data_IF_732522657685
#
_entry.id   IF_732522657685
#
_cell.length_a   1.000
_cell.length_b   1.000
_cell.length_c   1.000
_cell.angle_alpha   90.00
_cell.angle_beta   90.00
_cell.angle_gamma   90.00
#
_symmetry.space_group_name_H-M   'P 1'
#
loop_
_entity.id
_entity.type
_entity.pdbx_description
1 polymer ?
#
# COMPACT_ATOMS: atom_id res chain seq x y z
N UNK A 1 -0.04 14.90 20.62
CA UNK A 1 -0.22 13.07 19.67
C UNK A 1 -0.11 12.05 20.26
N UNK A 2 -1.22 11.34 20.18
CA UNK A 2 -1.38 9.54 20.36
C UNK A 2 0.17 8.79 19.71
N UNK A 3 0.70 9.54 18.63
CA UNK A 3 2.08 9.57 17.84
C UNK A 3 3.35 9.29 18.18
N UNK A 4 3.51 10.81 18.47
CA UNK A 4 4.75 11.30 19.00
C UNK A 4 4.20 10.81 20.52
N UNK A 5 4.11 10.37 21.51
CA UNK A 5 4.06 9.79 22.73
C UNK A 5 3.87 7.92 22.33
N UNK A 6 3.69 7.81 21.24
CA UNK A 6 4.11 6.28 21.02
C UNK A 6 5.33 6.51 21.10
N UNK A 7 6.11 7.28 19.49
CA UNK A 7 7.51 7.00 19.19
C UNK A 7 8.52 7.23 20.57
N UNK A 8 8.03 8.33 21.52
CA UNK A 8 8.67 8.52 22.54
C UNK A 8 8.91 7.24 23.69
N UNK A 9 7.78 6.73 23.75
CA UNK A 9 8.05 5.54 24.42
C UNK A 9 8.41 4.15 24.04
N UNK A 10 8.43 3.99 22.23
CA UNK A 10 9.54 3.09 21.21
C UNK A 10 10.31 3.21 21.70
N UNK A 11 11.05 4.35 21.37
CA UNK A 11 12.46 4.85 21.53
C UNK A 11 13.02 4.58 23.22
N UNK A 12 12.52 4.75 23.89
CA UNK A 12 12.81 4.98 25.53
C UNK A 12 13.03 3.01 26.42
N UNK A 13 11.85 1.97 24.75
CA UNK A 13 12.07 0.75 25.51
C UNK A 13 13.45 0.18 24.46
N UNK A 14 13.67 1.16 23.22
CA UNK A 14 14.65 0.44 22.24
C UNK A 14 15.15 1.21 22.07
N UNK A 15 16.35 1.74 23.41
CA UNK A 15 17.61 2.83 22.92
C UNK A 15 18.92 2.18 22.20
N UNK A 16 18.70 0.95 22.00
CA UNK A 16 19.83 0.20 21.09
C UNK A 16 19.48 -0.54 19.53
N UNK A 17 18.27 0.36 19.41
CA UNK A 17 17.50 0.17 17.84
C UNK A 17 18.17 0.80 17.08
N UNK A 18 19.28 0.72 16.02
CA UNK A 18 20.44 0.94 15.20
C UNK A 18 19.62 1.72 14.12
N UNK A 19 18.15 1.70 13.95
CA UNK A 19 17.65 2.34 12.87
C UNK A 19 16.40 3.29 13.05
N UNK A 20 15.96 4.16 12.55
CA UNK A 20 15.43 5.44 13.14
C UNK A 20 13.89 4.77 13.35
N UNK A 21 12.88 4.76 13.85
CA UNK A 21 12.15 4.48 14.27
C UNK A 21 10.79 5.48 13.85
N UNK A 22 10.15 4.96 12.97
CA UNK A 22 9.14 6.35 12.35
C UNK A 22 7.69 5.48 12.44
N UNK A 23 6.47 6.31 12.88
CA UNK A 23 5.34 6.23 12.34
C UNK A 23 5.02 7.19 11.67
N UNK A 24 4.31 7.34 10.60
CA UNK A 24 3.93 8.15 9.17
C UNK A 24 2.46 7.95 9.12
N UNK A 25 1.87 8.67 9.19
CA UNK A 25 0.26 8.28 8.98
C UNK A 25 -0.58 8.14 10.22
N UNK A 26 -2.07 7.88 9.64
CA UNK A 26 -2.89 7.66 11.09
C UNK A 26 -2.79 5.60 10.72
N UNK A 27 -2.91 4.96 11.80
CA UNK A 27 -2.95 3.55 11.81
C UNK A 27 -4.55 2.94 11.01
N UNK A 28 -3.89 2.18 10.30
CA UNK A 28 -4.75 1.41 9.99
C UNK A 28 -6.14 1.22 10.61
N UNK A 29 -7.74 0.74 10.25
CA UNK A 29 -8.43 0.27 11.26
C UNK A 29 -8.61 -0.60 12.01
N UNK A 30 -7.64 -2.33 11.73
CA UNK A 30 -6.99 -3.25 12.59
C UNK A 30 -6.19 -3.03 13.53
N UNK A 31 -5.48 -1.63 13.20
CA UNK A 31 -4.58 -1.64 14.16
C UNK A 31 -5.00 -0.53 15.45
N UNK A 32 -5.78 0.65 15.08
CA UNK A 32 -6.77 1.24 15.89
C UNK A 32 -7.66 0.36 17.18
N UNK A 33 -8.00 -0.89 16.58
CA UNK A 33 -8.81 -1.57 17.05
C UNK A 33 -8.10 -2.03 18.60
N UNK A 34 -6.97 -2.84 17.74
CA UNK A 34 -6.00 -3.73 18.14
C UNK A 34 -5.69 -2.43 19.75
N UNK A 35 -4.79 -1.38 19.34
CA UNK A 35 -4.31 -0.37 19.87
C UNK A 35 -5.67 -0.34 21.33
N UNK A 36 -7.00 0.32 20.82
CA UNK A 36 -7.82 0.71 22.15
C UNK A 36 -8.02 -0.79 22.79
N UNK A 37 -8.24 -1.93 22.39
CA UNK A 37 -8.48 -3.16 22.95
C UNK A 37 -6.90 -3.84 23.96
N UNK A 38 -5.69 -3.26 23.65
CA UNK A 38 -4.79 -3.49 24.64
C UNK A 38 -4.59 -2.27 25.88
N UNK A 39 -4.66 -1.04 25.36
CA UNK A 39 -4.94 0.05 26.37
C UNK A 39 -5.90 -0.65 27.68
N UNK A 40 -7.26 -1.01 26.73
CA UNK A 40 -7.95 -1.80 27.86
C UNK A 40 -7.94 -2.51 28.78
N UNK A 41 -6.72 -3.43 27.78
CA UNK A 41 -6.16 -4.64 28.76
C UNK A 41 -5.52 -4.20 29.80
N UNK A 42 -4.29 -3.11 29.64
CA UNK A 42 -3.68 -2.65 30.47
C UNK A 42 -4.06 -1.42 31.28
N UNK A 43 -5.13 -1.03 31.20
CA UNK A 43 -5.62 -0.09 32.10
C UNK A 43 -5.22 1.14 31.89
N UNK A 44 -4.77 1.32 30.59
CA UNK A 44 -4.19 2.67 30.11
C UNK A 44 -2.97 2.98 29.98
N UNK A 45 -2.31 2.01 30.04
CA UNK A 45 -0.99 1.91 30.52
C UNK A 45 -0.24 2.16 29.01
N UNK A 46 0.48 3.11 28.34
CA UNK A 46 0.60 2.73 27.07
C UNK A 46 2.17 1.75 27.21
N UNK A 47 3.33 2.03 27.92
CA UNK A 47 4.16 2.15 27.80
C UNK A 47 4.18 0.16 28.01
N UNK A 48 3.52 -0.78 28.91
CA UNK A 48 3.09 -1.74 29.06
C UNK A 48 2.27 -2.91 27.86
N UNK A 49 1.60 -1.60 27.11
CA UNK A 49 0.97 -2.53 26.23
C UNK A 49 2.30 -2.24 25.21
N UNK A 50 3.12 -1.24 24.86
CA UNK A 50 4.19 -1.38 23.78
C UNK A 50 4.88 -2.34 23.85
N UNK A 51 5.48 -2.53 25.17
CA UNK A 51 6.32 -3.84 25.95
C UNK A 51 5.66 -5.30 25.37
N UNK A 52 4.38 -5.39 25.60
CA UNK A 52 4.03 -6.87 25.68
C UNK A 52 3.35 -7.02 24.01
N UNK A 53 2.60 -6.20 23.69
CA UNK A 53 1.79 -6.45 22.07
C UNK A 53 3.05 -5.92 20.99
N UNK A 54 3.43 -5.10 20.92
CA UNK A 54 4.30 -4.21 19.96
C UNK A 54 5.43 -4.94 18.98
N UNK A 55 5.70 -5.32 18.38
CA UNK A 55 6.54 -6.01 17.56
C UNK A 55 7.09 -4.77 16.42
N UNK A 56 8.19 -4.19 16.90
CA UNK A 56 8.90 -3.71 16.02
C UNK A 56 10.20 -4.32 14.83
N UNK A 57 9.62 -4.52 13.43
CA UNK A 57 10.70 -5.37 12.58
C UNK A 57 10.74 -4.10 11.58
N UNK A 58 12.65 -4.50 10.89
CA UNK A 58 12.40 -4.19 9.79
C UNK A 58 11.75 -4.39 8.60
N UNK A 59 11.71 -3.80 8.13
CA UNK A 59 11.01 -3.52 6.69
C UNK A 59 12.20 -3.82 5.65
N UNK A 60 12.20 -5.40 5.24
CA UNK A 60 13.23 -5.95 4.09
C UNK A 60 12.08 -6.10 3.00
N UNK A 61 12.56 -5.30 1.61
CA UNK A 61 11.58 -5.23 0.35
C UNK A 61 12.07 -6.60 -0.12
N UNK A 62 10.97 -7.39 -0.34
CA UNK A 62 10.60 -8.65 -0.90
C UNK A 62 9.65 -8.77 -1.62
N UNK A 63 9.19 -9.02 -3.35
CA UNK A 63 8.41 -9.48 -4.11
C UNK A 63 7.96 -11.00 -3.59
N UNK A 64 9.02 -11.65 -3.08
CA UNK A 64 8.56 -13.44 -2.90
C UNK A 64 7.68 -13.47 -1.74
N UNK A 65 7.70 -12.41 -1.19
CA UNK A 65 6.90 -12.78 0.31
C UNK A 65 6.07 -11.66 0.49
N UNK A 66 5.82 -10.75 -0.88
CA UNK A 66 5.17 -10.00 -0.93
C UNK A 66 4.94 -8.78 0.33
N UNK A 67 6.27 -8.17 0.52
CA UNK A 67 7.04 -7.40 1.36
C UNK A 67 7.31 -5.74 1.15
N UNK A 68 6.12 -4.70 0.99
CA UNK A 68 6.59 -3.84 0.73
C UNK A 68 6.83 -3.59 -1.18
N UNK A 69 6.56 -4.67 -1.67
CA UNK A 69 6.41 -4.89 -3.12
C UNK A 69 4.86 -5.57 -3.57
N UNK A 70 4.07 -4.68 -4.14
CA UNK A 70 2.61 -5.40 -4.56
C UNK A 70 3.07 -5.12 -6.47
N UNK A 71 2.51 -6.17 -6.93
CA UNK A 71 2.14 -6.13 -8.21
C UNK A 71 0.97 -6.46 -8.70
N UNK A 72 0.59 -5.67 -9.67
CA UNK A 72 -1.53 -5.36 -9.94
C UNK A 72 -1.11 -5.81 -11.20
N UNK A 73 -1.88 -6.96 -11.88
CA UNK A 73 -2.07 -7.04 -13.27
C UNK A 73 -3.47 -7.12 -14.07
N UNK A 74 -4.01 -6.54 -14.67
CA UNK A 74 -5.21 -6.49 -15.09
C UNK A 74 -5.36 -7.85 -16.09
N UNK A 75 -6.48 -8.34 -15.56
CA UNK A 75 -6.23 -9.98 -16.00
C UNK A 75 -7.86 -9.98 -17.35
N UNK A 76 -8.82 -9.01 -17.73
CA UNK A 76 -9.08 -8.83 -18.48
C UNK A 76 -9.56 -7.22 -18.15
N UNK A 77 -9.62 -6.57 -19.57
CA UNK A 77 -10.00 -5.32 -19.31
C UNK A 77 -11.61 -4.60 -18.81
N UNK A 78 -12.75 -5.96 -18.69
CA UNK A 78 -13.92 -5.59 -18.71
C UNK A 78 -14.90 -6.34 -16.89
N UNK A 79 -13.50 -6.71 -16.51
CA UNK A 79 -13.63 -7.23 -15.34
C UNK A 79 -12.13 -7.00 -14.47
N UNK A 80 -12.42 -6.12 -13.73
CA UNK A 80 -11.47 -5.70 -12.95
C UNK A 80 -12.15 -5.77 -11.22
N UNK A 81 -11.48 -6.32 -10.64
CA UNK A 81 -12.16 -6.07 -9.22
C UNK A 81 -10.76 -5.26 -8.14
N UNK A 82 -11.29 -3.86 -7.50
CA UNK A 82 -10.84 -3.17 -7.04
C UNK A 82 -10.67 -3.86 -5.46
N UNK A 83 -11.01 -4.67 -5.16
CA UNK A 83 -10.54 -5.61 -3.99
C UNK A 83 -9.06 -5.96 -3.83
N UNK A 84 -8.05 -6.41 -5.23
CA UNK A 84 -6.81 -6.90 -5.11
C UNK A 84 -6.71 -5.35 -4.41
N UNK A 85 -7.24 -4.48 -5.26
CA UNK A 85 -5.88 -3.57 -4.60
C UNK A 85 -6.28 -2.95 -3.31
N UNK A 86 -7.36 -2.92 -2.72
CA UNK A 86 -7.31 -2.20 -1.35
C UNK A 86 -7.64 -3.48 -0.30
N UNK A 87 -8.02 -4.64 -0.91
CA UNK A 87 -8.91 -5.79 0.62
C UNK A 87 -9.61 -6.04 0.04
N UNK A 88 -9.87 -7.28 0.88
CA UNK A 88 -11.44 -7.60 1.24
C UNK A 88 -12.36 -7.89 2.49
N UNK A 89 -13.59 -7.78 2.75
CA UNK A 89 -14.22 -8.62 3.54
C UNK A 89 -13.75 -10.53 3.39
N UNK A 90 -13.14 -10.39 4.75
CA UNK A 90 -13.33 -12.34 5.27
C UNK A 90 -14.28 -12.66 5.54
N UNK A 91 -15.42 -13.12 5.14
CA UNK A 91 -16.55 -14.16 5.33
C UNK A 91 -16.52 -14.93 6.56
N UNK A 92 -15.00 -16.04 6.55
CA UNK A 92 -15.15 -16.59 7.55
C UNK A 92 -14.56 -15.32 8.83
N UNK A 93 -14.03 -14.59 8.80
CA UNK A 93 -14.22 -14.03 10.22
C UNK A 93 -15.27 -13.30 10.28
N UNK A 94 -16.22 -12.88 9.36
CA UNK A 94 -17.29 -12.29 9.79
C UNK A 94 -18.43 -13.09 10.33
N UNK A 95 -18.23 -14.46 9.86
CA UNK A 95 -18.68 -15.64 10.91
C UNK A 95 -18.41 -15.44 12.83
N UNK A 96 -17.45 -15.41 12.64
CA UNK A 96 -16.67 -15.40 14.12
C UNK A 96 -16.80 -14.34 14.69
N UNK A 97 -16.56 -12.78 14.31
CA UNK A 97 -16.47 -11.54 15.17
C UNK A 97 -18.21 -10.94 15.01
N UNK A 98 -19.28 -11.56 13.81
CA UNK A 98 -20.31 -11.22 14.22
C UNK A 98 -21.11 -10.11 13.24
N UNK A 99 -19.95 -9.53 12.65
CA UNK A 99 -20.34 -7.84 11.75
C UNK A 99 -19.11 -7.65 10.24
N UNK A 100 -19.75 -7.61 9.64
CA UNK A 100 -18.51 -7.10 8.08
C UNK A 100 -18.02 -5.91 8.45
N UNK A 101 -18.76 -4.76 9.47
CA UNK A 101 -18.11 -3.72 9.88
C UNK A 101 -17.27 -3.75 11.28
N UNK A 102 -16.61 -5.00 11.50
CA UNK A 102 -15.84 -5.21 12.13
C UNK A 102 -14.39 -5.29 11.80
N UNK A 103 -13.22 -4.00 12.33
CA UNK A 103 -12.18 -4.37 11.31
C UNK A 103 -11.08 -5.93 11.16
N UNK A 104 -11.62 -6.39 12.02
CA UNK A 104 -11.73 -7.61 12.31
C UNK A 104 -11.85 -8.65 10.79
N UNK A 105 -12.65 -8.28 10.84
CA UNK A 105 -13.64 -8.84 9.53
C UNK A 105 -12.84 -9.01 8.00
N UNK A 106 -12.15 -7.39 7.69
CA UNK A 106 -11.72 -7.37 6.72
C UNK A 106 -10.07 -7.53 6.63
N UNK A 107 -9.44 -8.03 5.70
CA UNK A 107 -8.32 -8.32 5.18
C UNK A 107 -7.80 -6.93 4.57
N UNK A 108 -6.76 -6.35 5.48
CA UNK A 108 -5.94 -5.13 4.18
C UNK A 108 -4.64 -5.73 3.61
N UNK A 109 -4.79 -6.91 2.75
CA UNK A 109 -3.63 -7.50 2.26
C UNK A 109 -3.89 -7.63 0.91
N UNK A 110 -4.79 -5.88 -0.23
CA UNK A 110 -4.16 -5.53 -1.42
C UNK A 110 -3.30 -5.39 -2.04
N UNK A 111 -2.99 -5.27 -2.83
CA UNK A 111 -1.53 -4.54 -2.96
C UNK A 111 -0.75 -3.17 -3.32
N UNK A 112 -2.08 -2.19 -2.70
CA UNK A 112 -1.72 -0.95 -2.45
C UNK A 112 -1.71 -1.19 -0.57
N UNK A 113 -1.62 -1.91 -0.14
CA UNK A 113 -1.81 -2.28 1.30
C UNK A 113 0.14 -2.94 1.30
N UNK A 114 -0.08 -3.92 0.87
CA UNK A 114 1.44 -4.89 0.47
C UNK A 114 2.57 -3.61 0.35
N UNK A 115 2.06 -2.27 -0.58
CA UNK A 115 3.16 -1.74 -1.48
C UNK A 115 3.49 -0.59 -0.37
N UNK A 116 2.61 -0.26 0.94
CA UNK A 116 3.04 0.78 1.72
C UNK A 116 4.48 1.15 2.05
N UNK A 117 5.16 1.58 2.09
CA UNK A 117 6.71 2.08 2.64
C UNK A 117 7.36 1.22 1.36
N UNK A 118 7.12 0.94 0.06
CA UNK A 118 7.46 0.72 -0.66
C UNK A 118 7.32 1.12 -2.25
N UNK A 119 7.26 0.04 -3.14
CA UNK A 119 6.98 0.01 -4.46
C UNK A 119 5.23 -0.99 -5.05
N UNK A 120 4.72 -0.28 -5.52
CA UNK A 120 3.79 -1.56 -6.37
C UNK A 120 3.52 -1.06 -7.74
N UNK A 121 3.97 -1.62 -8.49
CA UNK A 121 4.18 -2.26 -9.93
C UNK A 121 2.63 -2.75 -10.88
N UNK A 122 2.55 -1.23 -11.61
CA UNK A 122 1.36 -1.74 -12.25
C UNK A 122 1.56 -2.44 -14.27
N UNK A 123 1.55 -3.61 -14.16
CA UNK A 123 1.16 -4.02 -15.47
C UNK A 123 0.50 -3.33 -16.26
N UNK A 124 0.72 -2.76 -17.35
CA UNK A 124 -0.19 -2.24 -18.37
C UNK A 124 -1.27 -1.29 -17.62
N UNK A 125 -0.92 -0.26 -16.89
CA UNK A 125 -1.42 0.61 -15.80
C UNK A 125 -2.48 1.10 -16.84
N UNK A 126 -2.16 1.39 -18.11
CA UNK A 126 -2.99 2.67 -19.37
C UNK A 126 -4.42 1.34 -19.77
N UNK A 127 -4.50 0.06 -19.11
CA UNK A 127 -5.44 -0.54 -19.80
C UNK A 127 -6.72 -0.91 -18.45
N UNK A 128 -6.21 -0.13 -17.18
CA UNK A 128 -6.75 -0.06 -16.21
C UNK A 128 -8.19 0.39 -16.55
N UNK A 129 -9.41 0.34 -16.25
CA UNK A 129 -10.79 1.12 -15.72
C UNK A 129 -10.33 2.49 -15.56
N UNK A 130 -10.72 3.54 -16.08
CA UNK A 130 -10.87 4.49 -15.72
C UNK A 130 -11.29 5.13 -13.85
N UNK A 131 -11.99 4.43 -13.39
CA UNK A 131 -12.71 4.21 -12.15
C UNK A 131 -11.08 3.56 -11.29
N UNK A 132 -10.73 2.93 -11.60
CA UNK A 132 -9.12 2.92 -10.92
C UNK A 132 -7.98 3.32 -11.09
N UNK A 133 -7.61 4.00 -12.50
CA UNK A 133 -7.10 5.25 -12.46
C UNK A 133 -7.06 6.54 -11.29
N UNK A 134 -8.76 7.00 -11.38
CA UNK A 134 -9.05 7.63 -10.46
C UNK A 134 -8.63 7.30 -9.14
N UNK A 135 -8.59 6.19 -8.85
CA UNK A 135 -8.23 5.39 -7.46
C UNK A 135 -6.75 5.83 -6.92
N UNK A 136 -5.99 5.52 -8.12
CA UNK A 136 -4.67 5.78 -8.42
C UNK A 136 -3.97 6.85 -7.68
N UNK A 137 -5.26 8.05 -8.43
CA UNK A 137 -4.76 10.02 -8.21
C UNK A 137 -5.07 10.02 -7.05
N UNK A 138 -6.23 9.36 -6.45
CA UNK A 138 -6.08 10.06 -4.76
C UNK A 138 -5.39 9.38 -4.32
N UNK A 139 -4.70 7.74 -4.76
CA UNK A 139 -3.61 7.46 -3.40
C UNK A 139 -2.20 8.15 -3.89
N UNK A 140 -1.80 8.96 -4.97
CA UNK A 140 -0.34 9.61 -5.50
C UNK A 140 -0.66 11.09 -4.80
N UNK A 141 -2.00 11.72 -5.01
CA UNK A 141 -1.94 13.28 -4.13
C UNK A 141 -2.55 13.02 -2.42
N UNK A 142 -3.21 12.40 -1.97
CA UNK A 142 -3.51 12.70 -0.74
C UNK A 142 -2.80 11.22 -0.33
N UNK A 143 -1.87 10.66 -0.35
CA UNK A 143 -1.37 9.34 0.14
C UNK A 143 -2.47 8.30 1.04
N UNK A 144 -3.72 8.46 0.24
CA UNK A 144 -4.80 7.58 0.74
C UNK A 144 -5.46 6.75 0.24
N UNK A 145 -5.65 5.34 0.92
CA UNK A 145 -6.85 4.69 0.06
C UNK A 145 -7.99 4.73 0.85
N UNK A 146 -8.98 4.52 0.05
CA UNK A 146 -10.51 3.72 1.11
C UNK A 146 -10.56 2.35 0.47
N UNK A 147 -10.76 1.99 1.59
CA UNK A 147 -11.03 0.24 1.30
C UNK A 147 -12.95 0.64 2.27
N UNK A 148 -13.83 0.09 1.16
CA UNK A 148 -15.15 -0.16 0.99
C UNK A 148 -15.84 0.85 2.76
N UNK A 149 -15.93 0.15 3.04
CA UNK A 149 -16.51 0.72 4.45
C UNK A 149 -15.89 0.91 5.81
N UNK A 150 -14.72 0.82 5.90
CA UNK A 150 -13.96 1.72 6.82
C UNK A 150 -13.14 3.46 5.92
N UNK A 151 -12.85 3.67 7.03
CA UNK A 151 -12.22 5.02 6.79
C UNK A 151 -10.91 4.78 5.97
N UNK A 152 -10.70 5.89 5.22
CA UNK A 152 -9.77 5.95 4.42
C UNK A 152 -8.23 5.52 4.77
N UNK A 153 -7.45 4.65 4.74
CA UNK A 153 -5.93 4.47 5.33
C UNK A 153 -4.88 4.99 4.76
N UNK A 154 -3.78 5.93 5.22
CA UNK A 154 -2.63 6.40 4.72
C UNK A 154 -2.13 5.07 4.36
N UNK A 155 -1.61 5.87 2.99
CA UNK A 155 -0.06 5.10 2.28
C UNK A 155 1.09 5.71 2.05
N UNK A 156 2.33 5.17 1.58
CA UNK A 156 3.41 5.88 1.17
C UNK A 156 4.13 4.90 0.29
N UNK A 157 4.29 4.68 -0.98
CA UNK A 157 4.69 4.60 -1.99
C UNK A 157 4.52 4.52 -3.56
N UNK A 158 5.79 4.41 -3.80
CA UNK A 158 6.30 4.88 -5.46
C UNK A 158 5.18 3.90 -6.05
N UNK A 159 4.50 4.30 -7.16
CA UNK A 159 3.67 3.91 -8.06
C UNK A 159 4.79 3.71 -9.40
N UNK A 160 4.63 2.46 -10.01
CA UNK A 160 5.61 2.45 -11.34
C UNK A 160 3.80 1.67 -12.02
N UNK A 161 4.40 2.00 -13.50
CA UNK A 161 3.34 1.62 -14.51
C UNK A 161 4.24 1.83 -15.99
N UNK A 162 3.83 -0.14 -15.89
CA UNK A 162 4.48 -0.20 -17.40
C UNK A 162 3.17 -0.07 -18.60
N UNK A 163 3.36 0.42 -19.87
CA UNK A 163 2.93 0.45 -21.08
C UNK A 163 3.69 0.76 -22.10
N UNK A 164 3.10 0.57 -22.87
CA UNK A 164 3.23 0.92 -24.71
C UNK A 164 3.09 2.05 -25.26
N UNK A 165 4.25 2.64 -26.15
CA UNK A 165 3.77 3.51 -26.92
C UNK A 165 2.07 4.13 -27.48
N UNK A 166 2.10 2.87 -28.27
CA UNK A 166 0.40 3.11 -28.41
C UNK A 166 -0.54 3.36 -27.09
N UNK A 167 -0.45 3.19 -26.18
CA UNK A 167 -1.05 3.38 -25.22
C UNK A 167 -1.00 5.15 -24.46
N UNK A 168 0.27 5.08 -24.19
CA UNK A 168 0.52 6.28 -24.01
C UNK A 168 0.66 7.65 -24.86
N UNK A 169 0.40 7.26 -26.00
CA UNK A 169 0.13 8.30 -27.05
C UNK A 169 -1.64 8.54 -27.45
N UNK A 170 -2.34 7.91 -27.06
CA UNK A 170 -3.46 7.73 -26.61
C UNK A 170 -4.09 8.50 -25.12
N UNK A 171 -3.40 8.13 -24.25
CA UNK A 171 -3.22 8.80 -22.87
C UNK A 171 -2.88 10.61 -23.46
N UNK A 172 -2.11 11.05 -23.99
CA UNK A 172 -1.74 12.62 -24.36
C UNK A 172 -3.02 13.28 -24.71
N UNK A 173 -3.67 12.06 -26.00
CA UNK A 173 -4.43 12.94 -26.71
C UNK A 173 -6.18 13.13 -25.97
N UNK A 174 -5.90 12.85 -24.76
CA UNK A 174 -7.05 12.07 -23.70
C UNK A 174 -7.54 13.08 -23.07
N UNK A 175 -8.45 14.57 -23.38
CA UNK A 175 -8.32 15.61 -22.33
C UNK A 175 -9.07 15.10 -20.68
N UNK A 176 -9.57 13.92 -20.58
CA UNK A 176 -10.22 13.85 -18.94
C UNK A 176 -8.67 12.82 -18.11
N UNK A 177 -7.86 12.60 -18.78
CA UNK A 177 -6.77 11.96 -18.08
C UNK A 177 -5.68 12.67 -18.04
N UNK A 178 -5.78 14.32 -17.96
CA UNK A 178 -4.99 15.62 -17.82
C UNK A 178 -4.16 15.40 -16.65
N UNK A 179 -5.28 15.46 -15.55
CA UNK A 179 -4.94 15.07 -14.05
C UNK A 179 -3.52 14.00 -14.10
N UNK A 180 -3.86 12.59 -14.77
CA UNK A 180 -3.13 11.61 -14.55
C UNK A 180 -1.81 11.72 -15.11
N UNK A 181 -1.94 12.70 -16.72
CA UNK A 181 -0.56 13.00 -17.36
C UNK A 181 0.09 13.98 -16.62
N UNK A 182 0.14 14.77 -16.18
CA UNK A 182 0.50 15.65 -15.73
C UNK A 182 0.85 15.12 -13.94
N UNK A 183 1.08 14.38 -13.51
CA UNK A 183 1.27 13.59 -12.87
C UNK A 183 2.19 12.24 -12.93
N UNK A 184 2.55 11.81 -14.17
CA UNK A 184 3.17 11.30 -14.90
C UNK A 184 4.71 11.47 -15.43
N UNK A 185 5.90 10.78 -14.67
CA UNK A 185 7.13 11.12 -15.44
C UNK A 185 7.49 9.95 -16.18
N UNK A 186 7.27 10.31 -17.64
CA UNK A 186 7.69 9.08 -18.48
C UNK A 186 9.42 8.95 -18.65
N UNK A 187 9.93 7.23 -18.24
CA UNK A 187 11.05 6.46 -18.61
C UNK A 187 10.79 5.77 -20.01
N UNK A 188 11.65 6.40 -20.62
CA UNK A 188 12.15 5.48 -21.92
C UNK A 188 12.75 4.76 -21.73
N UNK A 189 12.54 3.02 -22.17
CA UNK A 189 13.37 2.04 -22.18
C UNK A 189 13.17 1.51 -23.23
N UNK A 190 14.46 1.81 -23.84
CA UNK A 190 14.62 0.98 -25.05
C UNK A 190 15.10 0.19 -25.55
N UNK A 191 15.16 -0.76 -26.78
CA UNK A 191 15.51 -2.23 -27.15
C UNK A 191 16.80 -2.17 -26.75
N UNK A 192 17.00 -3.27 -26.39
CA UNK A 192 18.44 -4.01 -26.66
C UNK A 192 18.82 -4.35 -27.60
N UNK A 193 20.09 -3.57 -28.37
CA UNK A 193 19.88 -3.88 -29.79
C UNK A 193 21.58 -4.73 -29.93
N UNK A 194 22.11 -4.56 -28.74
CA UNK A 194 23.68 -5.02 -28.64
C UNK A 194 23.57 -6.32 -28.10
N UNK A 195 24.25 -7.08 -28.11
CA UNK A 195 24.69 -8.77 -27.48
C UNK A 195 25.09 -8.46 -26.42
N UNK A 196 26.35 -7.58 -26.01
CA UNK A 196 26.97 -7.50 -25.48
C UNK A 196 26.00 -6.29 -23.80
N UNK A 197 24.96 -5.92 -24.30
CA UNK A 197 24.27 -5.08 -23.85
C UNK A 197 22.97 -6.11 -23.12
N UNK A 198 22.51 -7.46 -23.48
CA UNK A 198 21.55 -8.47 -23.41
C UNK A 198 22.30 -9.38 -22.53
N UNK A 199 23.52 -9.47 -22.66
CA UNK A 199 24.91 -10.49 -21.89
C UNK A 199 24.31 -9.72 -20.46
N UNK A 200 24.82 -8.26 -20.26
CA UNK A 200 24.98 -8.11 -18.74
C UNK A 200 23.44 -8.13 -17.98
N UNK A 201 22.34 -8.37 -18.42
CA UNK A 201 21.26 -8.55 -18.34
C UNK A 201 20.79 -10.29 -17.38
N UNK A 202 21.55 -10.82 -17.86
CA UNK A 202 21.68 -12.29 -17.64
C UNK A 202 22.83 -12.51 -16.62
N UNK A 203 23.72 -11.35 -16.04
CA UNK A 203 24.98 -11.92 -15.67
C UNK A 203 24.40 -11.36 -14.30
#
# INVERSE_FOLDING_TARGET
DLREAFLEELRALHPDYPYPLEVEGDLCPVCRFQMREGLRKYEGDLAALLEHEVVVKRLVLSEKDRVGIGTFQPKDEKNQDSTELTGDINYRKVALYGSDSDPRAFNFDGELNIANRGIVEFIEILKLDVAFLYDLLTASQEHKIKSKKFAQTDIDEIVLGHTNEPEYSKLQANEYMEALRDRTIKIDVPYILRVSDEVRIYQ
#
